data_IF_825681144200
#
_entry.id   IF_825681144200
#
_cell.length_a   1.000
_cell.length_b   1.000
_cell.length_c   1.000
_cell.angle_alpha   90.00
_cell.angle_beta   90.00
_cell.angle_gamma   90.00
#
_symmetry.space_group_name_H-M   'P 1'
#
loop_
_entity.id
_entity.type
_entity.pdbx_description
1 polymer ?
#
# COMPACT_ATOMS: atom_id res chain seq x y z
N UNK A 1 -0.82 0.16 -15.45
CA UNK A 1 -0.77 -0.17 -13.46
C UNK A 1 -1.60 -1.22 -13.33
N UNK A 2 -1.27 -2.29 -13.00
CA UNK A 2 -2.33 -3.64 -12.35
C UNK A 2 -2.21 -3.94 -10.91
N UNK A 3 -3.13 -4.17 -10.30
CA UNK A 3 -3.17 -4.32 -9.30
C UNK A 3 -3.83 -5.65 -8.51
N UNK A 4 -2.66 -6.42 -7.84
CA UNK A 4 -3.08 -7.45 -7.40
C UNK A 4 -3.38 -7.61 -5.71
N UNK A 5 -4.54 -7.57 -4.68
CA UNK A 5 -4.68 -7.75 -3.78
C UNK A 5 -4.10 -8.91 -3.44
N UNK A 6 -3.64 -9.30 -1.80
CA UNK A 6 -2.99 -10.13 -1.37
C UNK A 6 -3.44 -10.29 -0.41
N UNK A 7 -4.15 -9.47 0.81
CA UNK A 7 -4.23 -9.08 1.71
C UNK A 7 -5.26 -8.23 1.77
N UNK A 8 -6.51 -8.69 1.98
CA UNK A 8 -7.97 -8.05 2.58
C UNK A 8 -8.34 -8.05 4.01
N UNK A 9 -8.98 -6.64 4.87
CA UNK A 9 -9.02 -6.96 6.13
C UNK A 9 -10.22 -5.53 6.10
N UNK A 10 -10.36 -5.24 7.04
CA UNK A 10 -11.21 -4.19 7.34
C UNK A 10 -9.92 -3.03 7.93
N UNK A 11 -9.32 -3.58 8.67
CA UNK A 11 -7.75 -2.41 9.16
C UNK A 11 -6.91 -2.25 8.38
N UNK A 12 -6.52 -3.65 7.76
CA UNK A 12 -5.42 -3.88 6.68
C UNK A 12 -5.61 -4.22 5.20
N UNK A 13 -4.62 -3.77 4.28
CA UNK A 13 -5.05 -3.79 3.17
C UNK A 13 -3.27 -3.91 2.27
N UNK A 14 -3.15 -5.31 1.51
CA UNK A 14 -1.86 -5.58 1.07
C UNK A 14 -1.95 -5.83 -0.25
N UNK A 15 -1.58 -5.14 -1.09
CA UNK A 15 -1.12 -5.51 -2.90
C UNK A 15 -0.38 -5.03 -3.42
N UNK A 16 0.03 -5.89 -4.22
CA UNK A 16 1.11 -5.84 -5.11
C UNK A 16 0.80 -5.11 -6.28
N UNK A 17 2.10 -4.01 -7.25
CA UNK A 17 1.46 -3.11 -7.79
C UNK A 17 2.57 -3.66 -8.98
N UNK A 18 2.24 -4.03 -10.18
CA UNK A 18 2.61 -4.56 -11.72
C UNK A 18 3.00 -3.18 -12.25
N UNK A 19 3.88 -2.92 -13.02
CA UNK A 19 4.45 -2.09 -14.25
C UNK A 19 4.97 -0.71 -13.58
N UNK A 20 4.12 -0.33 -12.69
CA UNK A 20 4.32 1.37 -11.90
C UNK A 20 4.92 1.30 -10.81
N UNK A 21 6.21 1.89 -10.31
CA UNK A 21 6.39 2.41 -9.10
C UNK A 21 6.74 3.46 -8.88
N UNK A 22 6.67 4.81 -9.42
CA UNK A 22 6.42 5.84 -9.83
C UNK A 22 5.75 6.64 -8.22
N UNK A 23 4.55 6.35 -8.37
CA UNK A 23 3.23 6.54 -7.65
C UNK A 23 3.48 6.19 -6.38
N UNK A 24 4.14 4.96 -5.68
CA UNK A 24 4.32 4.23 -4.44
C UNK A 24 4.87 5.33 -3.63
N UNK A 25 5.86 6.28 -3.85
CA UNK A 25 6.52 6.84 -2.96
C UNK A 25 5.30 8.22 -2.89
N UNK A 26 4.79 8.74 -3.50
CA UNK A 26 3.64 9.97 -3.23
C UNK A 26 2.44 9.32 -2.77
N UNK A 27 1.94 7.90 -2.97
CA UNK A 27 0.76 7.76 -2.51
C UNK A 27 1.66 7.41 -0.89
N UNK A 28 2.24 7.04 -0.60
CA UNK A 28 2.81 6.67 1.07
C UNK A 28 3.09 7.66 1.45
N UNK A 29 3.41 8.80 1.18
CA UNK A 29 3.32 10.03 2.08
C UNK A 29 1.84 10.96 2.16
N UNK A 30 0.82 10.81 0.58
CA UNK A 30 0.07 10.99 0.89
C UNK A 30 -1.24 10.44 2.18
N UNK A 31 -0.61 9.48 2.41
CA UNK A 31 -1.32 8.41 3.24
C UNK A 31 -1.02 8.50 4.36
N UNK A 32 0.11 8.91 4.68
CA UNK A 32 0.63 8.93 5.62
C UNK A 32 -0.01 10.83 6.48
N UNK A 33 -0.64 11.56 5.56
CA UNK A 33 -1.50 12.70 5.87
C UNK A 33 -2.75 12.03 7.12
N UNK A 34 -3.43 10.96 6.85
CA UNK A 34 -4.43 10.98 7.36
C UNK A 34 -4.25 9.95 8.33
N UNK A 35 -5.08 11.20 9.81
CA UNK A 35 -5.50 10.71 10.76
C UNK A 35 -5.61 8.67 11.05
N UNK A 36 -6.65 8.79 10.33
CA UNK A 36 -6.80 6.94 10.59
C UNK A 36 -5.49 6.10 10.61
N UNK A 37 -4.82 6.63 9.41
CA UNK A 37 -3.40 5.44 9.36
C UNK A 37 -2.83 5.39 9.92
N UNK A 38 -2.44 4.38 10.57
CA UNK A 38 -1.55 3.51 11.48
C UNK A 38 -0.07 3.36 10.75
N UNK A 39 -0.13 2.79 10.10
CA UNK A 39 1.05 2.27 9.40
C UNK A 39 0.47 2.41 7.72
N UNK A 40 2.22 2.80 7.26
CA UNK A 40 1.95 2.72 5.53
C UNK A 40 3.60 2.25 5.16
N UNK A 41 3.69 1.70 4.33
CA UNK A 41 4.82 0.79 3.45
C UNK A 41 4.54 -0.04 2.58
N UNK A 42 5.62 0.51 1.32
CA UNK A 42 5.96 -0.43 0.43
C UNK A 42 7.69 -0.95 0.18
N UNK A 43 7.70 -2.13 -0.12
CA UNK A 43 8.71 -3.11 -0.38
C UNK A 43 9.34 -3.75 -1.28
N UNK A 44 10.16 -3.86 -1.89
CA UNK A 44 10.47 -4.78 -3.15
C UNK A 44 11.51 -5.55 -2.65
N UNK A 45 11.38 -6.87 -2.54
CA UNK A 45 12.14 -7.89 -2.08
C UNK A 45 13.20 -8.18 -3.16
N UNK A 46 13.05 -8.05 -4.48
CA UNK A 46 14.44 -8.20 -4.93
C UNK A 46 13.95 -6.85 -6.10
N UNK A 47 15.40 -6.06 -6.44
CA UNK A 47 14.68 -4.44 -7.33
C UNK A 47 14.19 -4.85 -8.27
N UNK A 48 14.78 -6.19 -9.11
CA UNK A 48 15.27 -6.70 -10.60
C UNK A 48 13.86 -7.13 -11.27
N UNK A 49 13.62 -7.99 -10.04
CA UNK A 49 12.41 -9.00 -10.40
C UNK A 49 11.10 -9.25 -9.76
N UNK A 50 11.15 -8.26 -8.43
CA UNK A 50 10.04 -8.22 -7.69
C UNK A 50 9.25 -7.28 -8.21
N UNK A 51 8.07 -7.45 -7.97
CA UNK A 51 6.99 -6.40 -7.76
C UNK A 51 6.87 -5.59 -6.50
N UNK A 52 6.94 -4.58 -6.30
CA UNK A 52 6.49 -4.14 -5.11
C UNK A 52 5.38 -4.33 -4.56
N UNK A 53 5.58 -4.33 -3.48
CA UNK A 53 4.29 -4.91 -2.19
C UNK A 53 4.00 -3.50 -1.68
N UNK A 54 2.79 -2.37 -1.39
CA UNK A 54 2.41 -1.69 -0.98
C UNK A 54 1.56 -2.34 0.66
N UNK A 55 1.51 -1.89 1.42
CA UNK A 55 0.94 -2.28 2.85
C UNK A 55 0.20 -1.43 3.64
N UNK A 56 -0.69 -0.79 4.18
CA UNK A 56 -1.45 0.02 4.68
C UNK A 56 -2.38 -0.51 5.72
N UNK A 57 -2.19 -0.19 6.90
CA UNK A 57 -2.91 -0.07 8.05
C UNK A 57 -3.71 0.73 8.40
N UNK A 58 -4.97 0.69 8.82
CA UNK A 58 -5.45 1.83 9.65
C UNK A 58 -6.35 1.71 11.50
N UNK A 59 -5.66 2.70 11.64
CA UNK A 59 -6.46 2.19 13.29
C UNK A 59 -7.77 2.54 13.30
N UNK A 60 -8.92 3.41 12.59
CA UNK A 60 -9.85 3.46 12.67
C UNK A 60 -10.90 3.32 11.39
N UNK A 61 -11.93 3.28 11.10
CA UNK A 61 -12.59 2.66 9.96
C UNK A 61 -12.51 1.51 9.27
N UNK A 62 -12.85 1.87 7.71
CA UNK A 62 -12.08 0.70 6.73
C UNK A 62 -11.02 0.82 5.64
N UNK A 63 -10.43 0.49 5.49
CA UNK A 63 -8.98 0.40 4.61
C UNK A 63 -8.89 1.06 3.44
N UNK A 64 -10.21 0.56 2.95
CA UNK A 64 -10.51 0.86 1.58
C UNK A 64 -11.15 2.23 1.51
N UNK A 65 -11.52 2.77 2.21
CA UNK A 65 -12.27 4.55 2.17
C UNK A 65 -10.92 5.26 2.81
N UNK A 66 -10.14 5.31 2.76
CA UNK A 66 -8.98 6.01 2.95
C UNK A 66 -8.77 6.22 1.61
#
# INVERSE_FOLDING_TARGET
MEVKIKKESDKELEFEVIEEKTILNPLKEKLLEYEEVEFVEWKVAHPLISNPEFYVRVSKGNVKKV
#
